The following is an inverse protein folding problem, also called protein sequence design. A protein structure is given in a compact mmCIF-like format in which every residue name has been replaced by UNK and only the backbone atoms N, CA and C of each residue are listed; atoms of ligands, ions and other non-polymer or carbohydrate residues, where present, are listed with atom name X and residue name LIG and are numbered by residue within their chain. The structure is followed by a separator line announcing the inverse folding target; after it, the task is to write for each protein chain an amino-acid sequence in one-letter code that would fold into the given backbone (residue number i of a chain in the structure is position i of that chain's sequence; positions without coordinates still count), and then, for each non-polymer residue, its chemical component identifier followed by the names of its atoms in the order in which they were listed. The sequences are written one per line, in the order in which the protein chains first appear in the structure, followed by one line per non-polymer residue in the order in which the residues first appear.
data_IF_075778419562
#
_entry.id   IF_075778419562
#
_cell.length_a   1.000
_cell.length_b   1.000
_cell.length_c   1.000
_cell.angle_alpha   90.00
_cell.angle_beta   90.00
_cell.angle_gamma   90.00
#
_symmetry.space_group_name_H-M   'P 1'
#
loop_
_entity.id
_entity.type
_entity.pdbx_description
1 polymer ?
#
# COMPACT_ATOMS: atom_id res chain seq x y z
N UNK A 1 0.42 -1.88 28.69
CA UNK A 1 1.79 -1.91 27.70
C UNK A 1 2.49 -3.30 27.99
N UNK A 2 2.93 -3.72 26.84
CA UNK A 2 3.69 -4.78 26.67
C UNK A 2 4.89 -4.18 25.96
N UNK A 3 6.39 -4.76 26.67
CA UNK A 3 7.60 -4.11 25.99
C UNK A 3 8.43 -5.86 26.28
N UNK A 4 9.35 -5.43 25.61
CA UNK A 4 10.64 -7.06 25.89
C UNK A 4 10.97 -7.56 24.11
N UNK A 5 12.27 -8.18 24.21
CA UNK A 5 12.52 -8.80 23.41
C UNK A 5 12.38 -10.74 23.60
N UNK A 6 11.49 -11.12 22.76
CA UNK A 6 11.63 -12.45 23.01
C UNK A 6 11.42 -12.84 21.92
N UNK A 7 11.71 -14.75 21.66
CA UNK A 7 12.02 -15.53 20.78
C UNK A 7 10.49 -15.80 20.03
N UNK A 8 9.11 -15.71 20.81
CA UNK A 8 8.08 -15.75 20.79
C UNK A 8 7.26 -14.87 21.59
N UNK A 9 6.32 -13.58 20.87
CA UNK A 9 6.06 -12.76 21.61
C UNK A 9 4.42 -13.34 21.42
N UNK A 10 3.26 -13.28 22.03
CA UNK A 10 2.10 -13.53 21.68
C UNK A 10 1.27 -12.16 22.83
N UNK A 11 0.33 -11.56 22.21
CA UNK A 11 -0.19 -10.54 22.98
C UNK A 11 -1.86 -10.35 22.53
N UNK A 12 -2.88 -10.78 23.20
CA UNK A 12 -4.43 -10.71 22.42
C UNK A 12 -4.77 -10.59 23.86
N UNK A 13 -6.25 -9.58 23.36
CA UNK A 13 -7.26 -8.80 24.38
C UNK A 13 -7.62 -7.96 23.34
N UNK A 14 -9.02 -7.24 24.23
CA UNK A 14 -10.06 -5.98 24.18
C UNK A 14 -9.20 -4.52 25.12
N UNK A 15 -8.68 -3.79 24.52
CA UNK A 15 -8.09 -2.40 24.93
C UNK A 15 -8.79 -1.04 24.89
N UNK A 16 -8.88 -0.47 25.52
CA UNK A 16 -8.84 1.22 24.49
C UNK A 16 -7.97 1.64 24.43
N UNK A 17 -6.57 1.10 25.25
CA UNK A 17 -5.59 1.74 23.92
C UNK A 17 -4.41 0.93 24.49
N UNK A 18 -3.69 -0.48 23.29
CA UNK A 18 -2.89 -1.06 23.40
C UNK A 18 -1.71 -0.47 22.92
N UNK A 19 -0.58 -0.84 23.63
CA UNK A 19 0.88 -0.19 23.46
C UNK A 19 1.64 -1.73 23.41
N UNK A 20 2.11 -2.37 22.31
CA UNK A 20 3.39 -3.42 22.23
C UNK A 20 4.64 -3.02 21.33
N UNK A 21 5.83 -3.32 22.03
CA UNK A 21 7.22 -3.03 21.56
C UNK A 21 7.96 -4.12 22.52
N UNK A 22 8.76 -4.01 20.88
CA UNK A 22 9.77 -5.10 21.04
C UNK A 22 10.55 -5.50 19.94
N UNK A 23 11.54 -6.70 20.12
CA UNK A 23 12.45 -6.90 18.83
C UNK A 23 12.28 -8.76 19.09
N UNK A 24 11.16 -9.41 18.40
CA UNK A 24 11.13 -11.08 18.31
C UNK A 24 11.67 -11.18 17.34
N UNK A 25 11.79 -12.73 17.39
CA UNK A 25 12.06 -13.49 16.22
C UNK A 25 10.48 -13.73 15.61
N UNK A 26 9.67 -14.03 16.43
CA UNK A 26 8.01 -14.21 16.05
C UNK A 26 7.54 -13.57 17.01
N UNK A 27 6.29 -12.57 16.16
CA UNK A 27 5.71 -11.30 17.12
C UNK A 27 4.01 -11.70 16.51
N UNK A 28 3.40 -11.90 17.54
CA UNK A 28 2.03 -12.03 17.36
C UNK A 28 0.98 -10.86 18.21
N UNK A 29 0.43 -10.34 17.10
CA UNK A 29 -0.34 -9.13 17.95
C UNK A 29 -2.01 -9.01 17.53
N UNK A 30 -2.88 -9.59 18.32
CA UNK A 30 -4.47 -9.96 17.85
C UNK A 30 -4.95 -8.64 19.36
N UNK A 31 -6.48 -8.81 18.81
CA UNK A 31 -7.31 -7.65 19.48
C UNK A 31 -8.18 -7.02 18.82
N UNK A 32 -9.28 -6.13 20.09
CA UNK A 32 -10.25 -4.86 19.29
C UNK A 32 -9.82 -3.88 20.19
N UNK A 33 -9.19 -3.12 19.57
CA UNK A 33 -8.92 -1.75 20.23
C UNK A 33 -9.51 -0.32 19.99
N UNK A 34 -9.58 1.04 21.17
CA UNK A 34 -9.88 2.05 20.52
C UNK A 34 -8.42 2.37 19.72
N UNK A 35 -7.09 2.47 20.03
CA UNK A 35 -6.51 2.66 19.97
C UNK A 35 -5.08 1.51 20.31
N UNK A 36 -4.50 0.82 18.67
CA UNK A 36 -3.16 0.25 18.84
C UNK A 36 -2.01 0.55 18.01
N UNK A 37 -1.45 0.33 19.04
CA UNK A 37 0.42 0.93 18.44
C UNK A 37 1.09 -0.45 18.63
N UNK A 38 1.74 -1.00 17.28
CA UNK A 38 2.93 -1.85 17.70
C UNK A 38 4.03 -1.66 16.94
N UNK A 39 4.96 -1.22 17.89
CA UNK A 39 6.44 -1.15 17.22
C UNK A 39 7.43 -2.54 17.08
N UNK A 40 8.56 -2.02 16.58
CA UNK A 40 9.61 -3.17 16.76
C UNK A 40 10.33 -3.77 15.86
N UNK A 41 10.97 -4.50 15.62
CA UNK A 41 12.21 -5.15 14.72
C UNK A 41 11.81 -6.39 14.88
N UNK A 42 11.29 -7.44 13.88
CA UNK A 42 10.59 -8.37 13.61
C UNK A 42 11.37 -9.60 12.62
N UNK A 43 11.92 -11.00 12.64
CA UNK A 43 11.36 -11.98 12.05
C UNK A 43 10.37 -11.99 11.29
N UNK A 44 9.50 -12.12 11.92
CA UNK A 44 7.76 -12.81 11.55
C UNK A 44 6.86 -11.79 12.77
N UNK A 45 6.35 -10.83 11.90
CA UNK A 45 5.58 -10.17 12.54
C UNK A 45 3.96 -10.20 12.01
N UNK A 46 3.03 -10.46 12.61
CA UNK A 46 1.85 -10.45 12.47
C UNK A 46 0.71 -9.67 13.75
N UNK A 47 -0.19 -8.62 12.69
CA UNK A 47 -0.45 -7.71 13.60
C UNK A 47 -2.35 -7.91 13.09
N UNK A 48 -3.10 -8.61 13.61
CA UNK A 48 -4.60 -8.95 13.29
C UNK A 48 -5.72 -7.90 14.53
N UNK A 49 -6.98 -7.41 14.31
CA UNK A 49 -8.06 -6.86 15.06
C UNK A 49 -8.44 -6.12 14.35
N UNK A 50 -9.58 -5.42 15.22
CA UNK A 50 -10.61 -4.43 15.02
C UNK A 50 -10.57 -3.14 15.76
N UNK A 51 -9.97 -2.42 14.65
CA UNK A 51 -9.40 -1.05 15.54
C UNK A 51 -10.21 0.21 15.12
N UNK A 52 -10.36 1.39 16.29
CA UNK A 52 -10.89 2.47 15.57
C UNK A 52 -9.45 3.62 14.99
N UNK A 53 -8.38 3.08 15.46
CA UNK A 53 -7.22 3.65 15.23
C UNK A 53 -5.92 2.35 15.37
N UNK A 54 -5.11 2.06 14.35
CA UNK A 54 -4.21 1.21 14.21
C UNK A 54 -2.76 1.82 13.45
N UNK A 55 -1.87 2.08 14.43
CA UNK A 55 -0.27 2.43 13.96
C UNK A 55 0.47 1.22 14.19
N UNK A 56 1.08 0.46 12.86
CA UNK A 56 2.31 -0.25 13.18
C UNK A 56 3.40 -0.30 12.59
N UNK A 57 4.79 -0.20 13.10
CA UNK A 57 5.63 1.03 12.80
C UNK A 57 6.60 -0.67 13.05
N UNK A 58 8.10 -0.90 12.04
CA UNK A 58 8.54 -1.71 12.39
C UNK A 58 9.55 -2.01 11.15
N UNK A 59 10.93 -2.74 11.54
CA UNK A 59 11.53 -3.17 10.27
C UNK A 59 11.43 -5.03 10.84
N UNK A 60 11.00 -5.11 9.25
CA UNK A 60 10.59 -7.22 9.95
C UNK A 60 11.23 -7.92 8.41
N UNK A 61 11.85 -8.83 8.68
CA UNK A 61 11.65 -9.95 7.27
C UNK A 61 10.11 -10.12 6.50
N UNK A 62 9.39 -10.69 7.67
CA UNK A 62 8.27 -11.01 7.40
C UNK A 62 6.90 -10.01 8.25
N UNK A 63 6.43 -9.12 7.07
CA UNK A 63 5.40 -8.00 8.08
C UNK A 63 3.97 -8.87 7.48
N UNK A 64 2.85 -8.99 8.02
CA UNK A 64 1.71 -9.10 7.86
C UNK A 64 0.61 -8.67 8.70
N UNK A 65 -0.45 -7.23 7.97
CA UNK A 65 -1.26 -6.19 8.79
C UNK A 65 -2.53 -7.09 8.19
N UNK A 66 -3.42 -7.28 9.16
CA UNK A 66 -5.02 -7.74 8.77
C UNK A 66 -5.60 -6.62 9.62
N UNK A 67 -7.08 -6.59 9.31
CA UNK A 67 -7.90 -6.01 10.25
C UNK A 67 -9.26 -5.42 9.13
N UNK A 68 -9.91 -4.65 10.50
CA UNK A 68 -11.06 -3.61 10.26
C UNK A 68 -10.90 -2.54 10.87
N UNK A 69 -10.15 -1.68 10.41
CA UNK A 69 -9.93 -0.08 11.01
C UNK A 69 -10.61 0.79 10.29
N UNK A 70 -10.93 1.99 11.74
CA UNK A 70 -11.72 3.18 10.91
C UNK A 70 -10.01 3.96 10.38
N UNK A 71 -8.79 4.13 10.99
CA UNK A 71 -7.78 4.70 10.51
C UNK A 71 -6.68 3.58 10.91
N UNK A 72 -6.16 3.13 9.26
CA UNK A 72 -4.89 2.33 9.73
C UNK A 72 -3.52 2.97 9.11
N UNK A 73 -2.78 3.34 10.19
CA UNK A 73 -1.26 3.39 9.36
C UNK A 73 -0.08 2.21 9.17
N UNK A 74 0.54 1.79 8.45
CA UNK A 74 1.66 0.87 8.80
C UNK A 74 2.65 1.65 8.09
N UNK A 75 4.09 1.81 8.78
CA UNK A 75 5.19 1.88 8.49
C UNK A 75 6.12 1.10 8.49
N UNK A 76 7.37 1.35 7.75
CA UNK A 76 8.27 0.70 7.85
C UNK A 76 8.95 -0.28 6.68
N UNK A 77 10.27 -0.94 7.53
CA UNK A 77 11.20 -1.27 5.98
C UNK A 77 11.34 -3.18 6.25
N UNK A 78 10.56 -3.62 5.20
CA UNK A 78 10.01 -5.43 5.28
C UNK A 78 10.88 -6.05 4.40
N UNK A 79 11.50 -7.35 4.48
CA UNK A 79 11.72 -7.85 2.48
C UNK A 79 10.23 -8.28 2.24
N UNK A 80 9.36 -8.38 2.86
CA UNK A 80 7.91 -8.98 2.59
C UNK A 80 7.09 -8.38 3.53
N UNK A 81 6.20 -7.75 2.47
CA UNK A 81 4.89 -6.36 3.58
C UNK A 81 4.15 -7.03 3.01
N UNK A 82 3.23 -7.49 3.55
CA UNK A 82 1.29 -7.48 3.39
C UNK A 82 0.74 -6.65 4.48
N UNK A 83 -0.17 -6.29 3.65
CA UNK A 83 -1.03 -4.95 4.34
C UNK A 83 -2.86 -5.14 3.54
N UNK A 84 -3.97 -5.89 4.21
CA UNK A 84 -4.88 -6.61 3.86
C UNK A 84 -6.13 -5.80 5.13
N UNK A 85 -7.12 -6.01 4.32
CA UNK A 85 -8.73 -5.80 5.56
C UNK A 85 -8.85 -4.56 5.21
N UNK A 86 -10.18 -4.31 5.47
CA UNK A 86 -11.01 -3.25 4.85
C UNK A 86 -10.71 -2.14 6.60
N UNK A 87 -10.53 -0.81 5.66
CA UNK A 87 -9.98 0.55 6.36
C UNK A 87 -10.76 1.57 5.78
N UNK A 88 -11.37 2.72 6.41
CA UNK A 88 -11.90 3.50 6.02
C UNK A 88 -10.97 4.40 5.51
N UNK A 89 -9.90 4.34 6.08
CA UNK A 89 -8.57 5.38 5.58
C UNK A 89 -7.44 4.59 6.16
N UNK A 90 -6.89 4.32 5.10
CA UNK A 90 -5.48 3.21 4.91
C UNK A 90 -4.29 4.10 4.22
N UNK A 91 -3.28 4.18 5.33
CA UNK A 91 -1.90 4.64 4.56
C UNK A 91 -0.65 3.58 4.83
N UNK A 92 -0.22 3.71 3.94
CA UNK A 92 0.67 2.44 3.74
C UNK A 92 2.44 3.47 3.23
N UNK A 93 3.06 3.38 4.53
CA UNK A 93 4.58 3.52 3.81
C UNK A 93 5.88 2.83 4.35
N UNK A 94 6.71 2.77 3.54
CA UNK A 94 7.51 1.73 3.34
C UNK A 94 8.63 1.54 2.49
N UNK A 95 9.71 0.90 2.37
CA UNK A 95 11.50 0.67 1.22
C UNK A 95 10.55 -0.92 1.85
N UNK A 96 10.25 -1.61 0.89
CA UNK A 96 10.34 -3.22 1.05
C UNK A 96 11.18 -3.96 -0.78
N UNK A 97 11.05 -5.33 -0.13
CA UNK A 97 11.50 -6.04 -1.18
C UNK A 97 10.37 -6.04 -1.93
N UNK A 98 9.60 -6.91 -1.68
CA UNK A 98 7.77 -7.08 -2.21
C UNK A 98 6.92 -6.59 -1.10
N UNK A 99 5.89 -5.58 -2.00
CA UNK A 99 5.06 -4.82 -1.14
C UNK A 99 3.89 -5.50 -1.54
N UNK A 100 2.94 -5.74 -0.68
CA UNK A 100 0.78 -6.38 -1.36
C UNK A 100 0.37 -5.55 -0.57
N UNK A 101 -0.67 -4.73 -1.20
CA UNK A 101 -1.28 -3.95 -0.67
C UNK A 101 -2.99 -3.94 -0.75
N UNK A 102 -4.25 -4.33 0.07
CA UNK A 102 -5.44 -4.44 -0.59
C UNK A 102 -6.15 -3.74 0.82
N UNK A 103 -7.36 -3.25 -0.06
CA UNK A 103 -8.37 -2.29 0.77
C UNK A 103 -9.06 -1.95 0.30
N UNK A 104 -9.98 -1.03 0.96
CA UNK A 104 -10.95 -0.28 0.15
C UNK A 104 -11.35 1.30 0.90
N UNK A 105 -12.03 2.03 0.23
CA UNK A 105 -12.45 3.21 0.16
C UNK A 105 -11.43 4.96 0.16
N UNK A 106 -10.24 4.57 1.33
CA UNK A 106 -9.52 5.45 0.87
C UNK A 106 -7.98 4.85 1.06
N UNK A 107 -7.22 5.21 0.01
CA UNK A 107 -6.07 4.32 0.15
C UNK A 107 -5.29 5.42 -0.62
N UNK A 108 -3.50 5.40 0.61
CA UNK A 108 -2.32 6.02 0.20
C UNK A 108 -1.57 4.90 0.34
N UNK A 109 -0.75 4.71 -0.62
CA UNK A 109 0.49 3.78 -0.26
C UNK A 109 1.88 4.60 -1.74
N UNK A 110 2.86 4.90 -0.39
CA UNK A 110 4.45 5.56 -0.94
C UNK A 110 5.23 4.67 -0.17
N UNK A 111 6.06 4.64 -1.09
CA UNK A 111 7.45 4.07 -1.05
C UNK A 111 8.47 3.75 -1.93
N UNK A 112 8.90 2.98 -1.97
CA UNK A 112 10.17 2.40 -2.92
C UNK A 112 10.35 0.65 -2.54
N UNK A 113 10.05 0.06 -3.49
CA UNK A 113 10.17 -1.41 -3.57
C UNK A 113 10.29 -1.77 -4.56
N UNK A 114 11.18 -3.42 -4.74
CA UNK A 114 11.38 -3.53 -5.74
C UNK A 114 10.15 -4.42 -6.67
N UNK A 115 9.21 -5.17 -5.64
CA UNK A 115 7.89 -5.19 -6.08
C UNK A 115 7.30 -4.72 -5.50
N UNK A 116 6.30 -4.10 -5.84
CA UNK A 116 4.76 -3.50 -5.49
C UNK A 116 3.86 -3.66 -6.40
N UNK A 117 2.39 -4.79 -5.52
CA UNK A 117 1.02 -4.73 -5.96
C UNK A 117 0.15 -4.12 -4.82
N UNK A 118 -0.66 -3.01 -5.97
CA UNK A 118 -1.68 -2.08 -4.80
C UNK A 118 -3.20 -2.67 -5.43
N UNK A 119 -3.48 -3.59 -4.91
CA UNK A 119 -4.98 -3.63 -5.36
C UNK A 119 -6.16 -3.35 -5.00
N UNK A 120 -7.81 -3.46 -5.26
CA UNK A 120 -8.89 -2.87 -4.31
C UNK A 120 -9.79 -2.38 -5.08
N UNK A 121 -11.18 -1.69 -4.35
CA UNK A 121 -11.69 -1.07 -4.58
C UNK A 121 -12.13 0.07 -3.80
N UNK A 122 -11.61 1.17 -4.19
CA UNK A 122 -11.28 2.40 -3.54
C UNK A 122 -12.23 3.92 -3.85
N UNK A 123 -13.12 4.67 -2.98
CA UNK A 123 -13.16 5.93 -3.41
C UNK A 123 -12.21 6.92 -3.72
N UNK A 124 -10.82 6.83 -2.99
CA UNK A 124 -9.48 7.71 -3.56
C UNK A 124 -8.57 6.99 -3.75
N UNK A 125 -7.85 6.56 -4.34
CA UNK A 125 -6.65 5.89 -4.43
C UNK A 125 -5.48 6.64 -4.64
N UNK A 126 -4.22 6.78 -3.89
CA UNK A 126 -2.91 7.52 -4.28
C UNK A 126 -1.98 6.36 -3.84
N UNK A 127 -1.26 6.12 -5.19
CA UNK A 127 0.06 5.38 -5.20
C UNK A 127 0.96 6.07 -5.66
N UNK A 128 2.32 6.16 -4.51
CA UNK A 128 3.46 7.24 -5.05
C UNK A 128 4.56 6.27 -4.74
N UNK A 129 5.93 6.49 -5.29
CA UNK A 129 6.75 5.57 -5.29
C UNK A 129 8.04 5.74 -6.35
N UNK A 130 8.94 4.83 -6.21
CA UNK A 130 10.21 4.13 -6.66
C UNK A 130 9.97 3.01 -7.14
N UNK A 131 9.81 1.81 -8.48
CA UNK A 131 10.10 0.88 -8.01
C UNK A 131 10.15 0.04 -8.81
N UNK A 132 11.06 -1.05 -8.96
CA UNK A 132 11.58 -2.05 -9.97
C UNK A 132 10.22 -2.25 -11.27
N UNK A 133 9.35 -3.21 -10.04
CA UNK A 133 8.53 -3.33 -10.85
C UNK A 133 7.11 -3.10 -10.07
N UNK A 134 5.95 -1.86 -10.57
CA UNK A 134 5.11 -1.65 -9.71
C UNK A 134 3.41 -2.59 -10.54
N UNK A 135 2.52 -2.39 -9.88
CA UNK A 135 1.15 -3.21 -10.64
C UNK A 135 0.26 -2.42 -9.14
N UNK A 136 -0.64 -1.79 -10.62
CA UNK A 136 -1.89 -0.76 -9.53
C UNK A 136 -3.34 -1.51 -10.51
N UNK A 137 -4.07 -2.55 -9.85
CA UNK A 137 -5.44 -2.91 -10.23
C UNK A 137 -6.20 -1.95 -9.55
N UNK A 138 -7.68 -2.04 -9.69
CA UNK A 138 -9.00 -1.65 -9.23
C UNK A 138 -9.74 -1.31 -9.59
N UNK A 139 -10.80 -0.74 -8.93
CA UNK A 139 -12.35 0.21 -9.27
C UNK A 139 -12.16 1.20 -8.85
N UNK A 140 -11.84 2.13 -9.02
CA UNK A 140 -11.59 3.59 -8.30
C UNK A 140 -12.33 4.72 -8.78
N UNK A 141 -13.44 5.28 -8.00
CA UNK A 141 -13.87 6.88 -8.31
C UNK A 141 -12.82 7.82 -8.59
N UNK A 142 -11.47 7.76 -7.84
CA UNK A 142 -10.30 8.62 -7.93
C UNK A 142 -9.08 7.79 -7.80
N UNK A 143 -8.33 7.84 -8.97
CA UNK A 143 -7.18 6.73 -8.81
C UNK A 143 -6.18 7.73 -9.37
N UNK A 144 -4.85 8.18 -8.71
CA UNK A 144 -3.59 8.74 -8.55
C UNK A 144 -2.52 8.07 -8.47
N UNK A 145 -1.47 7.76 -9.47
CA UNK A 145 -0.27 6.92 -9.52
C UNK A 145 0.90 7.58 -10.58
N UNK A 146 1.41 8.32 -9.45
CA UNK A 146 2.37 9.28 -9.31
C UNK A 146 4.06 8.00 -9.17
N UNK A 147 5.16 8.31 -9.95
CA UNK A 147 6.25 7.63 -9.67
C UNK A 147 7.60 7.16 -10.69
N UNK A 148 8.73 6.37 -10.25
CA UNK A 148 9.60 6.75 -11.40
C UNK A 148 9.42 5.13 -11.13
N UNK A 149 9.41 4.14 -11.95
CA UNK A 149 9.84 2.84 -12.33
C UNK A 149 9.84 1.97 -13.14
N UNK A 150 10.95 0.85 -12.88
CA UNK A 150 11.60 0.17 -14.10
C UNK A 150 10.48 -0.24 -15.36
N UNK A 151 9.43 -0.89 -14.44
CA UNK A 151 8.30 -1.22 -15.26
C UNK A 151 6.81 -1.30 -14.51
N UNK A 152 5.62 -0.30 -15.35
CA UNK A 152 4.96 0.08 -14.63
C UNK A 152 3.25 -0.59 -15.17
N UNK A 153 2.66 -0.82 -14.30
CA UNK A 153 1.26 -1.53 -15.10
C UNK A 153 0.07 -1.00 -14.25
N UNK A 154 -0.79 -0.02 -14.88
CA UNK A 154 -2.09 0.18 -14.01
C UNK A 154 -3.29 -0.18 -15.07
N UNK A 155 -3.79 -1.32 -14.12
CA UNK A 155 -5.20 -1.34 -15.01
C UNK A 155 -6.60 -1.32 -13.96
N UNK A 156 -7.18 -1.08 -14.38
CA UNK A 156 -8.81 -1.08 -13.68
C UNK A 156 -9.97 -0.12 -14.85
N UNK A 157 -10.90 0.03 -13.96
CA UNK A 157 -11.84 0.82 -14.06
C UNK A 157 -12.62 1.87 -13.15
N UNK A 158 -11.88 3.26 -13.64
CA UNK A 158 -12.09 4.40 -12.76
C UNK A 158 -12.93 5.50 -13.30
N UNK A 159 -13.84 6.14 -12.18
CA UNK A 159 -14.37 7.96 -12.85
C UNK A 159 -13.37 8.97 -13.15
N UNK A 160 -12.02 8.88 -12.75
CA UNK A 160 -10.76 9.54 -12.63
C UNK A 160 -9.62 9.18 -12.82
N UNK A 161 -8.85 8.81 -14.06
CA UNK A 161 -7.45 8.00 -13.49
C UNK A 161 -6.34 9.05 -13.68
N UNK A 162 -5.46 9.23 -12.83
CA UNK A 162 -4.46 10.17 -13.30
C UNK A 162 -2.95 8.98 -12.99
N UNK A 163 -2.21 9.39 -14.11
CA UNK A 163 -0.82 8.23 -14.00
C UNK A 163 0.17 9.06 -15.08
N UNK A 164 0.97 9.30 -13.74
CA UNK A 164 1.95 10.43 -13.93
C UNK A 164 3.42 9.88 -13.70
N UNK A 165 4.82 9.95 -14.42
CA UNK A 165 6.15 9.45 -13.87
C UNK A 165 6.49 9.35 -14.60
N UNK A 166 8.03 8.76 -14.69
CA UNK A 166 9.13 8.45 -15.35
C UNK A 166 9.28 7.09 -15.81
N UNK A 167 8.99 6.42 -16.56
CA UNK A 167 8.85 5.03 -16.53
C UNK A 167 9.78 4.08 -17.62
N UNK A 168 11.14 3.35 -17.35
CA UNK A 168 11.05 2.60 -18.71
C UNK A 168 10.40 1.93 -19.91
N UNK A 169 9.40 1.05 -18.69
CA UNK A 169 8.18 0.42 -19.63
C UNK A 169 7.03 1.01 -19.00
N UNK A 170 6.09 1.71 -19.18
CA UNK A 170 4.87 1.85 -18.85
C UNK A 170 3.47 1.24 -19.67
N UNK A 171 2.36 0.41 -19.07
CA UNK A 171 1.45 -0.05 -19.64
C UNK A 171 -0.04 0.71 -18.85
N UNK A 172 -1.23 1.13 -19.53
CA UNK A 172 -1.96 1.81 -18.54
C UNK A 172 -3.30 1.11 -19.50
N UNK A 173 -3.67 0.46 -18.88
CA UNK A 173 -5.62 -0.26 -19.53
C UNK A 173 -6.23 0.13 -18.53
N UNK A 174 -7.72 -0.14 -19.14
CA UNK A 174 -8.81 0.04 -18.16
C UNK A 174 -9.97 0.84 -18.65
N UNK A 175 -11.14 1.24 -18.38
CA UNK A 175 -12.04 1.54 -18.71
C UNK A 175 -12.72 2.71 -17.80
N UNK A 176 -12.07 4.32 -18.55
CA UNK A 176 -12.31 5.28 -17.05
C UNK A 176 -13.23 6.25 -17.80
N UNK A 177 -13.98 7.03 -16.94
CA UNK A 177 -14.85 7.92 -17.29
C UNK A 177 -13.67 9.69 -18.27
N UNK A 178 -12.97 9.96 -17.13
CA UNK A 178 -11.55 10.30 -17.19
C UNK A 178 -10.39 10.26 -16.89
N UNK A 179 -9.27 10.07 -18.50
CA UNK A 179 -8.15 9.52 -18.09
C UNK A 179 -6.77 10.75 -18.49
N UNK A 180 -6.38 11.03 -17.52
CA UNK A 180 -4.76 11.42 -18.18
C UNK A 180 -3.38 10.98 -17.54
N UNK A 181 -2.72 10.37 -18.64
CA UNK A 181 -1.30 9.84 -18.49
C UNK A 181 -0.42 10.70 -19.36
N UNK A 182 0.74 11.33 -18.17
CA UNK A 182 1.41 12.30 -18.70
C UNK A 182 2.79 11.29 -17.96
N UNK A 183 4.21 12.25 -18.80
CA UNK A 183 5.09 11.09 -17.97
C UNK A 183 6.11 11.30 -19.48
N UNK A 184 7.65 10.80 -19.04
CA UNK A 184 8.59 10.47 -19.69
C UNK A 184 9.04 9.11 -19.87
N UNK A 185 8.80 7.86 -20.36
CA UNK A 185 8.39 6.66 -20.81
C UNK A 185 9.32 6.79 -22.00
N UNK A 186 10.00 5.51 -21.81
CA UNK A 186 10.88 4.98 -22.52
C UNK A 186 10.13 4.28 -23.56
N UNK A 187 8.97 3.26 -22.89
CA UNK A 187 8.18 2.20 -23.80
C UNK A 187 6.49 2.54 -23.47
N UNK A 188 5.68 3.15 -24.00
CA UNK A 188 4.40 3.48 -23.04
C UNK A 188 3.47 2.78 -24.24
N UNK A 189 2.60 2.08 -23.62
CA UNK A 189 0.89 1.75 -24.00
C UNK A 189 0.21 1.89 -23.02
N UNK A 190 -1.12 2.72 -24.14
CA UNK A 190 -2.01 3.02 -23.14
C UNK A 190 -3.35 2.81 -24.25
N UNK A 191 -4.15 1.56 -23.38
CA UNK A 191 -5.17 1.29 -24.34
C UNK A 191 -6.60 1.44 -22.91
N UNK A 192 -7.67 0.76 -23.44
CA UNK A 192 -8.58 1.37 -23.05
C UNK A 192 -9.99 1.67 -23.41
N UNK A 193 -11.39 1.94 -22.95
CA UNK A 193 -12.17 2.63 -23.78
C UNK A 193 -12.46 3.74 -22.56
N UNK A 194 -12.23 4.64 -22.60
CA UNK A 194 -12.15 6.10 -21.87
C UNK A 194 -13.04 7.16 -22.82
N UNK A 195 -14.27 8.11 -21.82
CA UNK A 195 -14.84 9.24 -22.66
C UNK A 195 -14.37 9.68 -22.81
N UNK A 196 -13.37 10.83 -21.88
CA UNK A 196 -12.23 11.41 -22.35
C UNK A 196 -11.02 11.39 -22.06
N UNK A 197 -9.91 11.27 -22.93
CA UNK A 197 -8.56 10.78 -22.70
C UNK A 197 -7.65 11.58 -23.48
N UNK A 198 -6.64 12.25 -22.58
CA UNK A 198 -5.33 12.75 -22.50
C UNK A 198 -4.07 12.20 -22.24
N UNK A 199 -3.60 11.94 -23.13
CA UNK A 199 -1.98 11.09 -23.13
C UNK A 199 -1.09 11.92 -23.50
N UNK A 200 -0.04 13.14 -22.87
CA UNK A 200 0.69 13.73 -23.26
C UNK A 200 1.67 12.87 -23.04
N UNK A 201 2.98 13.30 -24.18
CA UNK A 201 4.17 12.17 -24.30
C UNK A 201 5.29 13.54 -25.22
N UNK A 202 6.14 12.85 -23.60
CA UNK A 202 7.60 13.84 -23.62
C UNK A 202 8.51 12.46 -23.65
N UNK A 203 8.72 12.80 -24.95
CA UNK A 203 10.05 12.36 -25.73
C UNK A 203 11.18 12.91 -25.08
N UNK A 204 11.71 12.21 -24.58
CA UNK A 204 13.67 12.39 -24.50
C UNK A 204 14.09 12.05 -25.81
N UNK A 205 14.55 13.37 -26.41
CA UNK A 205 15.95 12.92 -27.68
C UNK A 205 17.05 12.65 -26.94
#
# INVERSE_FOLDING_TARGET
MVTGTDRNKMVTGTDKNKMVTGTDKNKMVTGTDRNKMVTGTDRNKMVTGTDRNKMVTGTDKNKMVTGTDRNKMVTGTDRNKMVTGTDRNKMVTGTDRNKMVTGNRNKMVTGTDRNKMVTGTDKNKMVTGTDKNKMVTGTDRNKMVTGTDRNKMVTGTDKNKMVTGTDRNKMVTGTDRNKMVTGTDRNKMVTGTDRNKMVHYISRV
#
